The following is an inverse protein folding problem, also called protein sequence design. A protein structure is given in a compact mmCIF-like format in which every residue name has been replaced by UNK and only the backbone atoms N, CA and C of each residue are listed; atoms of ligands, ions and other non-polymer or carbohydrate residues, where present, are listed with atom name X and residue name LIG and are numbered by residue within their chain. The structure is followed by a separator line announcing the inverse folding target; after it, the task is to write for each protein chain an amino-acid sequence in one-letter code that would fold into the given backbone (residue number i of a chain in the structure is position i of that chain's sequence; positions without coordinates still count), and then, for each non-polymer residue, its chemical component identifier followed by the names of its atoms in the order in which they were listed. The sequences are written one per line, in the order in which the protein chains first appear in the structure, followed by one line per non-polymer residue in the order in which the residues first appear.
data_IF_456096924065
#
_entry.id   IF_456096924065
#
_cell.length_a   1.000
_cell.length_b   1.000
_cell.length_c   1.000
_cell.angle_alpha   90.00
_cell.angle_beta   90.00
_cell.angle_gamma   90.00
#
_symmetry.space_group_name_H-M   'P 1'
#
loop_
_entity.id
_entity.type
_entity.pdbx_description
1 polymer ?
#
# COMPACT_ATOMS: atom_id res chain seq x y z
N UNK A 1 8.03 -22.04 -11.07
CA UNK A 1 7.04 -20.73 -10.42
C UNK A 1 6.50 -20.18 -11.21
N UNK A 2 6.53 -19.88 -12.23
CA UNK A 2 6.05 -19.13 -13.04
C UNK A 2 4.63 -19.04 -13.35
N UNK A 3 3.71 -19.72 -12.44
CA UNK A 3 2.21 -19.92 -12.36
C UNK A 3 1.61 -19.38 -11.81
N UNK A 4 2.42 -19.45 -10.24
CA UNK A 4 1.59 -19.04 -9.12
C UNK A 4 1.77 -17.34 -8.76
N UNK A 5 3.04 -16.63 -9.42
CA UNK A 5 3.24 -15.55 -9.61
C UNK A 5 2.13 -15.27 -10.37
N UNK A 6 1.60 -15.76 -11.60
CA UNK A 6 0.67 -14.73 -12.35
C UNK A 6 -0.76 -14.88 -11.95
N UNK A 7 -1.01 -16.17 -11.06
CA UNK A 7 -2.53 -16.36 -10.19
C UNK A 7 -2.39 -15.62 -8.86
N UNK A 8 -0.98 -15.37 -8.35
CA UNK A 8 -1.05 -13.95 -7.75
C UNK A 8 -1.78 -12.40 -8.12
N UNK A 9 -0.66 -12.54 -8.86
CA UNK A 9 -1.22 -11.09 -9.78
C UNK A 9 -2.88 -10.96 -10.40
N UNK A 10 -2.99 -12.29 -11.05
CA UNK A 10 -4.47 -12.33 -11.45
C UNK A 10 -5.38 -11.93 -10.25
N UNK A 11 -5.13 -12.56 -9.23
CA UNK A 11 -6.20 -11.93 -7.92
C UNK A 11 -5.63 -10.79 -7.72
N UNK A 12 -4.88 -10.23 -7.06
CA UNK A 12 -4.48 -8.66 -7.13
C UNK A 12 -5.27 -7.33 -8.06
N UNK A 13 -4.84 -7.90 -9.29
CA UNK A 13 -6.08 -7.73 -10.47
C UNK A 13 -7.24 -7.13 -10.23
N UNK A 14 -7.97 -8.66 -9.48
CA UNK A 14 -9.27 -8.53 -8.92
C UNK A 14 -9.83 -7.58 -8.21
N UNK A 15 -8.64 -7.59 -6.94
CA UNK A 15 -8.75 -6.44 -6.30
C UNK A 15 -8.88 -4.95 -6.95
N UNK A 16 -7.99 -4.87 -7.35
CA UNK A 16 -7.91 -3.38 -7.96
C UNK A 16 -9.30 -3.19 -9.07
N UNK A 17 -9.74 -3.84 -9.34
CA UNK A 17 -10.71 -3.70 -10.74
C UNK A 17 -12.19 -3.38 -9.57
N UNK A 18 -12.37 -4.23 -8.56
CA UNK A 18 -13.14 -3.78 -7.41
C UNK A 18 -13.28 -2.43 -6.76
N UNK A 19 -12.06 -2.24 -6.72
CA UNK A 19 -11.75 -0.73 -6.28
C UNK A 19 -12.01 0.00 -7.16
N UNK A 20 -11.81 -0.21 -8.72
CA UNK A 20 -11.80 0.70 -10.27
C UNK A 20 -13.55 0.92 -9.75
N UNK A 21 -14.42 0.22 -9.89
CA UNK A 21 -15.33 0.06 -9.99
C UNK A 21 -15.98 0.93 -9.26
N UNK A 22 -15.70 0.56 -7.51
CA UNK A 22 -16.49 1.42 -6.88
C UNK A 22 -15.66 3.20 -6.93
N UNK A 23 -14.61 3.36 -7.60
CA UNK A 23 -14.23 4.44 -8.08
C UNK A 23 -14.76 5.17 -8.88
N UNK A 24 -15.89 4.63 -9.65
CA UNK A 24 -16.56 5.26 -11.00
C UNK A 24 -15.84 4.77 -12.12
N UNK A 25 -14.80 4.62 -12.46
CA UNK A 25 -13.64 3.86 -13.18
C UNK A 25 -12.23 4.87 -13.58
N UNK A 26 -12.35 5.87 -12.34
CA UNK A 26 -10.94 6.69 -12.31
C UNK A 26 -10.09 6.00 -11.87
N UNK A 27 -8.98 5.48 -12.39
CA UNK A 27 -7.70 4.53 -12.32
C UNK A 27 -6.91 5.93 -11.50
N UNK A 28 -6.72 7.15 -11.61
CA UNK A 28 -5.82 8.37 -10.04
C UNK A 28 -6.83 7.65 -9.12
N UNK A 29 -7.78 7.62 -8.76
CA UNK A 29 -8.20 7.11 -7.29
C UNK A 29 -8.51 6.25 -6.83
N UNK A 30 -8.78 4.91 -7.95
CA UNK A 30 -8.36 3.72 -7.54
C UNK A 30 -6.68 3.51 -7.43
N UNK A 31 -5.78 3.91 -8.08
CA UNK A 31 -4.20 4.01 -7.34
C UNK A 31 -4.10 4.59 -6.21
N UNK A 32 -4.67 5.74 -5.80
CA UNK A 32 -4.96 6.41 -4.36
C UNK A 32 -5.35 5.44 -3.40
N UNK A 33 -6.71 4.82 -3.74
CA UNK A 33 -7.15 4.25 -3.03
C UNK A 33 -6.28 3.05 -2.58
N UNK A 34 -5.64 2.40 -3.80
CA UNK A 34 -4.49 1.12 -3.05
C UNK A 34 -3.60 1.77 -2.71
N UNK A 35 -3.08 2.89 -2.67
CA UNK A 35 -1.53 3.31 -1.79
C UNK A 35 -2.22 3.16 -0.62
N UNK A 36 -2.91 3.91 -0.43
CA UNK A 36 -3.82 4.18 1.48
C UNK A 36 -4.21 2.69 1.73
N UNK A 37 -4.24 1.56 1.20
CA UNK A 37 -4.96 0.33 1.44
C UNK A 37 -3.70 -0.49 1.90
N UNK A 38 -2.89 0.03 1.35
CA UNK A 38 -0.79 -0.69 1.23
C UNK A 38 -0.04 0.18 2.41
N UNK A 39 -0.49 1.48 3.15
CA UNK A 39 -0.60 1.91 3.83
C UNK A 39 -0.58 1.52 5.07
N UNK A 40 -2.02 1.22 5.62
CA UNK A 40 -2.48 0.85 6.07
C UNK A 40 -2.37 -0.59 7.09
N UNK A 41 -1.67 -1.78 5.63
CA UNK A 41 -1.14 -2.71 5.97
C UNK A 41 -2.39 -3.57 6.26
N UNK A 42 -2.04 -4.46 7.32
CA UNK A 42 -3.38 -5.68 7.98
C UNK A 42 -4.42 -4.80 8.92
N UNK A 43 -3.65 -4.26 9.76
CA UNK A 43 -4.43 -3.72 11.09
C UNK A 43 -5.26 -2.61 10.77
N UNK A 44 -5.67 -0.94 9.75
CA UNK A 44 -5.72 -0.55 9.29
C UNK A 44 -6.07 -0.19 7.96
N UNK A 45 -6.10 -1.67 7.11
CA UNK A 45 -6.60 -1.87 6.00
C UNK A 45 -7.97 -0.75 5.54
N UNK A 46 -9.22 -1.17 6.28
CA UNK A 46 -10.46 -0.80 5.93
C UNK A 46 -10.62 0.71 6.39
N UNK A 47 -9.98 1.37 7.68
CA UNK A 47 -9.93 3.07 7.67
C UNK A 47 -9.40 3.64 6.92
N UNK A 48 -7.84 3.10 6.21
CA UNK A 48 -7.39 3.74 4.85
C UNK A 48 -7.96 3.82 3.97
N UNK A 49 -9.08 2.85 3.66
CA UNK A 49 -9.90 2.69 2.52
C UNK A 49 -10.95 3.70 2.90
N UNK A 50 -11.60 3.78 3.76
CA UNK A 50 -12.54 4.71 4.62
C UNK A 50 -11.54 6.48 3.96
N UNK A 51 -10.63 6.85 4.52
CA UNK A 51 -10.14 7.83 4.19
C UNK A 51 -9.96 8.39 3.31
N UNK A 52 -9.49 7.42 1.98
CA UNK A 52 -9.49 7.93 0.66
C UNK A 52 -10.24 8.04 -0.14
N UNK A 53 -11.87 7.15 0.15
CA UNK A 53 -13.42 7.97 -0.35
C UNK A 53 -14.16 8.38 0.13
N UNK A 54 -13.38 9.13 1.18
CA UNK A 54 -14.02 10.48 1.85
C UNK A 54 -13.04 11.73 1.86
N UNK A 55 -11.79 11.92 1.89
CA UNK A 55 -10.88 12.33 1.39
C UNK A 55 -10.34 12.09 -0.29
N UNK A 56 -11.07 12.59 -1.05
CA UNK A 56 -11.10 11.98 -2.55
C UNK A 56 -9.82 12.17 -2.91
N UNK A 57 -8.61 11.76 -4.42
CA UNK A 57 -7.47 12.27 -5.07
C UNK A 57 -8.01 14.06 -5.19
N UNK A 58 -9.32 13.94 -5.99
CA UNK A 58 -9.79 15.23 -6.76
C UNK A 58 -9.61 16.12 -5.34
N UNK A 59 -10.21 16.04 -4.08
CA UNK A 59 -10.01 17.25 -3.28
C UNK A 59 -8.22 17.03 -2.90
N UNK A 60 -7.82 16.39 -3.01
CA UNK A 60 -6.35 16.36 -2.69
C UNK A 60 -5.46 17.40 -3.48
N UNK A 61 -5.80 17.17 -5.07
CA UNK A 61 -5.21 17.83 -6.16
C UNK A 61 -5.53 19.49 -5.94
N UNK A 62 -7.11 19.94 -5.82
CA UNK A 62 -7.16 20.82 -5.69
C UNK A 62 -6.19 22.01 -4.59
N UNK A 63 -6.25 20.94 -3.37
CA UNK A 63 -5.70 22.20 -2.32
C UNK A 63 -3.87 21.71 -2.07
N UNK A 64 -3.27 20.81 -3.10
CA UNK A 64 -2.19 20.15 -3.08
C UNK A 64 -1.01 21.88 -3.54
N UNK A 65 -1.41 22.76 -3.64
CA UNK A 65 -0.46 23.90 -3.21
C UNK A 65 -0.36 24.55 -2.19
N UNK A 66 -1.24 23.66 -1.01
CA UNK A 66 -0.23 24.18 0.01
C UNK A 66 -0.85 22.57 1.05
N UNK A 67 0.76 22.54 1.46
CA UNK A 67 0.82 21.23 2.31
C UNK A 67 -0.22 21.10 3.60
N UNK A 68 -0.28 22.27 4.69
CA UNK A 68 -1.16 22.59 5.74
C UNK A 68 -2.20 21.80 5.21
N UNK A 69 -2.61 22.64 4.09
CA UNK A 69 -4.17 21.81 3.49
C UNK A 69 -4.33 20.38 2.94
N UNK A 70 -3.61 20.23 2.62
CA UNK A 70 -3.64 18.50 2.74
C UNK A 70 -3.76 17.75 3.80
N UNK A 71 -2.55 18.10 4.63
CA UNK A 71 -2.61 17.35 5.75
C UNK A 71 -3.62 17.38 7.14
N UNK A 72 -4.07 18.92 6.48
CA UNK A 72 -5.36 19.30 7.66
C UNK A 72 -6.57 18.54 6.86
N UNK A 73 -6.38 18.32 5.40
CA UNK A 73 -7.74 17.64 4.85
C UNK A 73 -7.79 16.21 5.15
N UNK A 74 -6.76 15.29 5.02
CA UNK A 74 -6.33 13.66 5.33
C UNK A 74 -6.48 13.38 7.28
N UNK A 75 -5.57 14.35 7.72
CA UNK A 75 -5.59 14.38 8.94
C UNK A 75 -7.13 14.65 9.73
N UNK A 76 -7.76 15.69 9.43
CA UNK A 76 -8.71 16.16 9.88
C UNK A 76 -10.31 14.67 9.83
N UNK A 77 -10.04 14.24 8.31
CA UNK A 77 -10.99 13.69 7.91
C UNK A 77 -10.66 12.28 8.54
N UNK A 78 -9.93 11.88 8.77
CA UNK A 78 -9.46 10.76 9.26
C UNK A 78 -9.62 10.67 11.26
N UNK A 79 -10.06 11.97 11.22
CA UNK A 79 -10.62 12.39 12.66
C UNK A 79 -9.38 12.50 14.03
N UNK A 80 -8.49 13.06 13.56
CA UNK A 80 -6.77 12.89 14.53
C UNK A 80 -6.28 14.07 14.62
N UNK A 81 -7.28 14.90 13.92
CA UNK A 81 -7.12 16.60 14.37
C UNK A 81 -8.78 16.63 16.00
N UNK A 82 -9.49 16.18 15.77
CA UNK A 82 -10.67 16.02 17.00
C UNK A 82 -9.94 16.37 18.65
N UNK A 83 -10.00 17.73 19.36
CA UNK A 83 -9.30 17.56 20.80
C UNK A 83 -8.07 17.65 21.09
N UNK A 84 -7.22 18.11 19.95
CA UNK A 84 -5.72 18.35 19.68
C UNK A 84 -5.33 19.58 19.17
N UNK A 85 -6.45 20.85 19.19
CA UNK A 85 -6.40 21.76 18.90
C UNK A 85 -5.83 22.66 19.38
N UNK A 86 -5.34 22.45 20.86
CA UNK A 86 -5.00 23.71 21.89
C UNK A 86 -3.63 23.01 22.31
N UNK A 87 -3.03 22.18 21.60
CA UNK A 87 -1.43 21.78 21.64
C UNK A 87 -0.21 22.74 21.03
N UNK A 88 -1.29 22.65 20.69
CA UNK A 88 0.58 23.76 19.41
C UNK A 88 -0.39 25.01 18.60
N UNK A 89 0.09 25.95 17.73
CA UNK A 89 -0.32 27.15 16.94
C UNK A 89 -0.37 26.31 16.00
N UNK A 90 0.20 25.25 15.50
CA UNK A 90 0.52 24.23 14.20
C UNK A 90 -0.62 23.06 13.87
N UNK A 91 -1.36 23.17 14.80
CA UNK A 91 -2.38 21.65 15.17
C UNK A 91 -3.55 23.09 15.10
N UNK A 92 -3.32 23.85 15.62
CA UNK A 92 -4.76 24.79 15.70
C UNK A 92 -4.69 25.01 14.41
N UNK A 93 -3.93 25.62 13.71
CA UNK A 93 -4.23 25.81 12.21
C UNK A 93 -4.59 25.11 11.26
N UNK A 94 -3.91 23.25 11.61
CA UNK A 94 -4.58 22.52 10.51
C UNK A 94 -6.22 21.90 11.03
N UNK A 95 -6.32 22.41 12.04
CA UNK A 95 -8.05 22.49 12.30
C UNK A 95 -8.62 23.16 12.34
N UNK A 96 -8.09 24.28 12.01
CA UNK A 96 -9.33 25.77 11.34
C UNK A 96 -9.30 25.20 10.06
N UNK A 97 -8.24 24.86 9.24
CA UNK A 97 -8.12 24.45 8.29
C UNK A 97 -9.20 23.20 7.39
N UNK A 98 -8.96 21.83 8.63
CA UNK A 98 -9.83 21.17 8.13
C UNK A 98 -11.22 21.72 8.41
N UNK A 99 -11.93 22.70 9.27
CA UNK A 99 -13.46 23.04 9.72
C UNK A 99 -13.78 23.51 8.17
N UNK A 100 -12.44 24.42 7.44
CA UNK A 100 -13.11 25.07 6.02
C UNK A 100 -13.31 23.98 5.91
N UNK A 101 -12.45 23.39 4.76
CA UNK A 101 -12.62 22.19 4.17
C UNK A 101 -13.74 21.29 4.18
N UNK A 102 -14.10 20.91 5.32
CA UNK A 102 -15.03 20.03 6.03
C UNK A 102 -16.43 20.24 5.03
N UNK A 103 -16.44 22.33 5.51
CA UNK A 103 -17.36 22.39 5.06
C UNK A 103 -17.62 22.78 3.23
N UNK A 104 -16.21 23.10 2.64
CA UNK A 104 -16.53 23.05 1.28
C UNK A 104 -16.86 21.71 0.59
N UNK A 105 -16.31 20.63 0.98
CA UNK A 105 -16.32 19.71 0.40
C UNK A 105 -17.56 18.34 1.23
N UNK A 106 -18.05 19.03 2.06
CA UNK A 106 -19.45 18.36 2.78
C UNK A 106 -18.64 17.15 3.61
N UNK A 107 -17.60 16.88 3.93
CA UNK A 107 -17.37 15.90 4.76
C UNK A 107 -17.45 15.55 5.87
N UNK A 108 -17.41 14.25 6.43
CA UNK A 108 -17.77 13.64 7.80
C UNK A 108 -16.58 12.78 8.15
N UNK A 109 -16.29 13.56 9.26
CA UNK A 109 -14.50 12.72 9.58
C UNK A 109 -15.25 11.71 10.26
N UNK A 110 -14.20 10.16 9.98
CA UNK A 110 -13.49 9.50 11.00
C UNK A 110 -13.71 9.17 12.15
N UNK A 111 -14.18 8.51 13.36
CA UNK A 111 -14.09 8.54 14.40
C UNK A 111 -12.68 7.91 14.77
N UNK A 112 -11.80 8.64 15.64
CA UNK A 112 -10.74 8.43 16.25
C UNK A 112 -10.14 6.61 16.69
N UNK A 113 -11.36 6.26 17.15
CA UNK A 113 -11.30 4.81 17.56
C UNK A 113 -11.58 3.78 16.56
N UNK A 114 -11.87 4.54 15.80
CA UNK A 114 -11.57 3.50 13.96
C UNK A 114 -10.58 2.80 13.63
N UNK A 115 -9.09 3.66 14.13
CA UNK A 115 -7.87 3.45 14.14
C UNK A 115 -6.98 2.18 15.02
N UNK A 116 -6.62 1.26 14.89
CA UNK A 116 -5.58 0.42 15.61
C UNK A 116 -4.75 1.34 15.89
N UNK A 117 -3.80 1.42 17.17
CA UNK A 117 -3.15 2.27 17.57
C UNK A 117 -2.27 1.24 18.70
N UNK A 118 -2.71 0.34 19.06
CA UNK A 118 -2.15 -0.53 20.25
C UNK A 118 -1.30 -1.23 19.27
N UNK A 119 -0.26 -1.39 20.14
CA UNK A 119 0.91 -2.49 19.68
C UNK A 119 1.57 -1.64 18.59
N UNK A 120 1.60 -0.53 17.25
CA UNK A 120 2.20 -0.17 16.69
C UNK A 120 3.78 0.66 16.81
N UNK A 121 4.71 0.35 16.18
CA UNK A 121 5.70 1.35 16.75
C UNK A 121 5.53 2.78 16.01
N UNK A 122 6.24 3.48 16.96
CA UNK A 122 5.81 5.46 16.28
C UNK A 122 5.73 5.16 14.98
N UNK A 123 6.98 5.13 14.50
CA UNK A 123 6.94 4.97 12.68
C UNK A 123 5.87 4.28 11.88
N UNK A 124 4.96 3.40 12.37
CA UNK A 124 3.93 3.04 11.87
C UNK A 124 2.60 3.51 12.18
N UNK A 125 2.48 4.37 13.05
CA UNK A 125 1.25 4.81 13.05
C UNK A 125 0.17 5.44 12.58
N UNK A 126 -0.52 5.62 12.47
CA UNK A 126 -1.60 6.36 11.22
C UNK A 126 -1.24 7.76 10.99
N UNK A 127 -1.07 8.47 12.52
CA UNK A 127 -1.05 9.97 11.92
C UNK A 127 0.66 10.22 11.10
N UNK A 128 1.41 9.00 11.24
CA UNK A 128 3.17 8.94 10.71
C UNK A 128 2.45 8.89 9.51
N UNK A 129 1.88 7.75 8.97
CA UNK A 129 1.49 7.15 7.76
C UNK A 129 0.51 8.56 6.97
N UNK A 130 -0.01 9.06 7.57
CA UNK A 130 -1.24 9.77 6.77
C UNK A 130 0.07 10.97 6.11
N UNK A 131 0.45 11.71 7.46
CA UNK A 131 1.64 12.66 6.78
C UNK A 131 2.44 12.13 5.93
N UNK A 132 3.28 11.33 5.59
CA UNK A 132 3.75 10.36 4.99
C UNK A 132 2.83 10.52 3.21
N UNK A 133 1.70 10.12 3.63
CA UNK A 133 0.95 10.25 2.02
C UNK A 133 0.42 11.70 1.46
N UNK A 134 0.29 12.37 2.72
CA UNK A 134 0.09 13.66 2.39
C UNK A 134 1.12 14.85 1.87
N UNK A 135 2.22 14.51 2.04
CA UNK A 135 3.57 14.80 1.21
C UNK A 135 3.97 14.17 0.03
N UNK A 136 3.65 13.35 0.27
CA UNK A 136 3.46 12.11 -1.38
C UNK A 136 2.75 13.00 -2.69
N UNK A 137 1.52 12.83 -2.44
CA UNK A 137 0.62 13.32 -2.99
C UNK A 137 0.48 15.35 -3.38
N UNK A 138 0.62 15.62 -2.52
CA UNK A 138 0.64 17.07 -2.52
C UNK A 138 2.63 17.57 -3.70
N UNK A 139 3.36 17.03 -3.22
CA UNK A 139 4.34 17.05 -4.12
C UNK A 139 4.58 15.89 -5.45
N UNK A 140 3.59 15.47 -5.98
CA UNK A 140 3.56 14.40 -6.94
C UNK A 140 2.24 14.73 -8.08
N UNK A 141 2.54 15.27 -9.00
CA UNK A 141 1.20 15.93 -10.06
C UNK A 141 0.95 14.33 -10.84
N UNK A 142 -0.20 13.96 -11.37
CA UNK A 142 -0.18 12.88 -12.35
C UNK A 142 0.23 11.37 -11.62
N UNK A 143 -0.10 11.07 -10.28
CA UNK A 143 0.31 10.20 -9.44
C UNK A 143 0.40 8.68 -10.53
N UNK A 144 -0.48 8.58 -11.52
CA UNK A 144 -0.81 7.61 -12.32
C UNK A 144 0.05 7.22 -13.10
N UNK A 145 0.23 8.48 -13.81
CA UNK A 145 1.22 8.43 -15.31
C UNK A 145 2.98 8.30 -14.51
N UNK A 146 2.46 8.71 -13.31
CA UNK A 146 4.34 8.65 -12.90
C UNK A 146 4.25 7.05 -12.10
N UNK A 147 3.54 6.49 -11.84
CA UNK A 147 3.42 4.89 -11.29
C UNK A 147 3.53 4.09 -12.57
N UNK A 148 2.63 4.52 -13.54
CA UNK A 148 2.62 4.15 -14.83
C UNK A 148 4.21 3.88 -15.57
N UNK A 149 5.11 4.88 -15.50
CA UNK A 149 6.18 5.11 -16.07
C UNK A 149 7.45 4.16 -15.04
N UNK A 150 6.92 4.32 -14.06
CA UNK A 150 8.45 2.94 -13.34
C UNK A 150 8.83 1.67 -14.56
N UNK A 151 9.77 1.61 -14.25
CA UNK A 151 10.33 0.22 -14.70
C UNK A 151 11.22 -0.77 -13.91
N UNK A 152 11.74 0.09 -12.72
CA UNK A 152 12.63 -0.35 -11.92
C UNK A 152 12.04 0.14 -10.41
N UNK A 153 12.92 -0.89 -9.78
CA UNK A 153 13.26 -0.27 -7.88
C UNK A 153 13.59 0.86 -7.78
N UNK A 154 14.61 1.55 -8.13
CA UNK A 154 15.01 2.77 -8.20
C UNK A 154 14.04 3.81 -8.51
N UNK A 155 13.52 3.85 -9.56
CA UNK A 155 12.25 4.46 -9.52
C UNK A 155 10.85 4.75 -9.08
N UNK A 156 10.39 3.61 -8.28
CA UNK A 156 9.78 3.45 -7.47
C UNK A 156 10.18 4.68 -6.31
N UNK A 157 11.44 3.79 -5.49
CA UNK A 157 12.21 4.48 -4.58
C UNK A 157 12.56 5.89 -4.60
N UNK A 158 12.75 6.58 -5.64
CA UNK A 158 12.73 7.84 -6.28
C UNK A 158 11.25 8.58 -6.19
N UNK A 159 10.34 7.84 -6.91
CA UNK A 159 8.86 8.32 -6.29
C UNK A 159 8.71 8.29 -5.07
N UNK A 160 8.49 7.48 -4.01
CA UNK A 160 8.13 7.67 -2.69
C UNK A 160 9.63 8.37 -1.84
N UNK A 161 10.45 9.22 -2.50
CA UNK A 161 11.45 9.65 -1.59
C UNK A 161 11.09 11.16 -1.22
N UNK A 162 9.74 11.45 -0.68
CA UNK A 162 9.56 12.55 0.38
C UNK A 162 9.68 12.63 1.59
N UNK A 163 9.89 13.93 1.91
CA UNK A 163 10.21 14.31 3.40
C UNK A 163 8.55 15.25 3.61
N UNK A 164 8.42 14.59 5.16
CA UNK A 164 7.14 15.28 5.51
C UNK A 164 7.42 16.64 6.14
N UNK A 165 6.36 17.24 6.13
CA UNK A 165 6.40 18.96 6.46
C UNK A 165 7.09 19.38 7.77
N UNK A 166 8.06 20.22 7.95
CA UNK A 166 8.74 20.89 9.07
C UNK A 166 8.30 20.40 10.51
N UNK A 167 6.84 20.37 10.83
CA UNK A 167 6.37 20.52 12.00
C UNK A 167 6.64 18.48 11.96
N UNK A 168 5.92 17.76 11.39
CA UNK A 168 6.03 16.23 11.38
C UNK A 168 7.69 15.51 11.37
N UNK A 169 8.24 16.64 11.12
CA UNK A 169 10.07 16.49 11.34
C UNK A 169 10.11 15.79 12.63
N UNK A 170 9.78 16.54 13.48
CA UNK A 170 10.04 16.28 15.32
C UNK A 170 8.68 15.83 15.91
N UNK A 171 7.33 15.58 14.99
CA UNK A 171 6.47 15.40 16.09
C UNK A 171 6.01 13.49 15.27
N UNK A 172 5.73 12.63 16.15
CA UNK A 172 4.80 11.93 15.76
C UNK A 172 3.54 11.70 16.28
N UNK A 173 2.74 12.58 16.86
CA UNK A 173 1.61 12.66 17.54
C UNK A 173 1.58 14.45 17.56
N UNK A 174 0.29 14.81 17.73
CA UNK A 174 -0.02 16.53 17.63
C UNK A 174 0.89 16.88 18.88
N UNK A 175 1.02 16.37 19.90
CA UNK A 175 1.49 16.54 21.64
C UNK A 175 2.94 16.17 21.51
N UNK A 176 3.13 15.00 20.63
CA UNK A 176 4.75 14.50 21.42
C UNK A 176 5.75 15.29 20.37
N UNK A 177 6.62 15.80 20.56
CA UNK A 177 7.58 16.69 20.25
C UNK A 177 8.79 15.18 20.32
N UNK A 178 10.19 15.21 19.63
CA UNK A 178 10.95 14.31 19.45
C UNK A 178 12.18 14.40 18.90
N UNK A 179 13.22 14.58 18.65
CA UNK A 179 14.67 14.66 17.62
C UNK A 179 14.16 14.42 16.49
N UNK A 180 14.85 15.32 15.68
CA UNK A 180 14.75 15.73 14.03
C UNK A 180 14.47 14.58 13.52
N UNK A 181 13.69 14.11 12.46
CA UNK A 181 14.16 12.85 11.60
C UNK A 181 12.98 13.27 10.19
N UNK A 182 13.76 13.25 9.13
CA UNK A 182 13.15 13.35 8.02
C UNK A 182 12.09 12.51 7.27
N UNK A 183 11.56 11.46 8.17
CA UNK A 183 10.47 10.90 8.33
C UNK A 183 9.98 10.14 7.01
N UNK A 184 10.95 9.86 5.78
CA UNK A 184 10.70 9.72 4.31
C UNK A 184 9.73 7.88 4.36
N UNK A 185 9.33 7.67 3.34
CA UNK A 185 8.78 6.47 3.27
C UNK A 185 10.33 5.54 3.00
N UNK A 186 11.17 4.60 3.70
CA UNK A 186 11.90 4.28 3.69
C UNK A 186 11.62 2.92 2.71
N UNK A 187 12.64 3.02 2.30
CA UNK A 187 12.93 1.58 1.35
C UNK A 187 12.23 0.02 1.16
N UNK A 188 12.08 -0.28 2.23
CA UNK A 188 10.93 -1.46 2.77
C UNK A 188 9.87 -1.12 2.76
N UNK A 189 9.70 0.29 2.88
CA UNK A 189 7.66 0.87 3.27
C UNK A 189 7.35 0.93 1.37
N UNK A 190 8.71 1.65 0.81
CA UNK A 190 8.02 1.68 -0.67
C UNK A 190 8.31 0.12 -1.52
N UNK A 191 8.97 -0.47 -1.18
CA UNK A 191 8.80 -1.98 -1.82
C UNK A 191 7.18 -2.73 -1.59
N UNK A 192 7.01 -2.45 -0.31
CA UNK A 192 5.72 -2.87 0.16
C UNK A 192 4.53 -2.18 -0.61
N UNK A 193 4.64 -0.91 -1.12
CA UNK A 193 3.92 0.44 -1.64
C UNK A 193 4.13 -0.42 -3.22
N UNK A 194 4.97 -0.78 -3.55
CA UNK A 194 5.47 -1.17 -4.94
C UNK A 194 4.53 -2.65 -5.22
N UNK A 195 4.58 -3.86 -4.41
CA UNK A 195 4.14 -5.02 -4.19
C UNK A 195 2.95 -4.89 -4.05
N UNK A 196 2.14 -4.19 -3.34
CA UNK A 196 0.28 -3.84 -3.34
C UNK A 196 -0.15 -3.16 -3.73
N UNK A 197 0.33 -2.01 -3.83
CA UNK A 197 -0.28 -0.74 -5.21
C UNK A 197 0.20 -0.77 -6.44
N UNK A 198 1.28 -0.11 -6.77
CA UNK A 198 1.68 -0.11 -8.15
C UNK A 198 1.56 -0.97 -8.80
N UNK A 199 2.17 -2.58 -8.58
CA UNK A 199 2.38 -3.37 -9.74
C UNK A 199 1.43 -3.83 -9.77
N UNK A 200 0.12 -4.32 -9.25
CA UNK A 200 -1.17 -4.66 -9.06
C UNK A 200 -1.81 -3.72 -10.37
N UNK A 201 -1.79 -2.13 -9.95
CA UNK A 201 -2.31 -1.13 -10.47
C UNK A 201 -2.06 -1.02 -12.13
N UNK A 202 -0.93 -1.51 -12.55
CA UNK A 202 -0.13 -1.36 -13.56
C UNK A 202 -0.23 -2.32 -14.65
N UNK A 203 -0.64 -3.99 -13.89
CA UNK A 203 -0.87 -4.86 -14.48
C UNK A 203 -2.51 -5.21 -15.17
N UNK A 204 -3.28 -4.75 -13.79
CA UNK A 204 -4.61 -4.46 -14.06
C UNK A 204 -4.88 -3.54 -15.29
N UNK A 205 -4.44 -2.50 -15.09
CA UNK A 205 -4.31 -1.15 -15.74
C UNK A 205 -3.71 -1.83 -17.54
N UNK A 206 -2.33 -2.17 -17.59
CA UNK A 206 -2.43 -3.33 -18.60
C UNK A 206 -2.82 -4.47 -19.57
N UNK A 207 -3.63 -5.05 -18.53
CA UNK A 207 -4.94 -6.01 -18.98
C UNK A 207 -5.92 -5.78 -19.61
N UNK A 208 -6.44 -4.35 -18.61
CA UNK A 208 -7.71 -3.90 -19.47
C UNK A 208 -7.81 -3.14 -20.07
N UNK A 209 -6.57 -2.30 -21.21
CA UNK A 209 -6.46 -1.37 -21.74
C UNK A 209 -5.55 -2.10 -22.99
N UNK A 210 -5.37 -3.43 -23.09
CA UNK A 210 -4.64 -3.98 -23.75
C UNK A 210 -3.59 -3.58 -24.15
N UNK A 211 -2.45 -3.19 -22.66
CA UNK A 211 -0.84 -2.60 -23.15
C UNK A 211 -0.05 -3.60 -22.81
N UNK A 212 -0.02 -4.34 -23.55
CA UNK A 212 1.08 -5.67 -22.67
C UNK A 212 1.98 -5.50 -22.31
N UNK A 213 3.02 -4.21 -23.08
CA UNK A 213 3.81 -3.39 -22.10
C UNK A 213 4.10 -3.06 -20.79
N UNK A 214 2.84 -2.73 -21.00
CA UNK A 214 2.69 -2.60 -19.28
C UNK A 214 2.13 -3.82 -18.29
N UNK A 215 1.97 -4.66 -18.90
CA UNK A 215 1.87 -5.86 -17.86
C UNK A 215 3.46 -6.56 -17.39
N UNK A 216 4.53 -6.61 -18.97
CA UNK A 216 5.41 -7.27 -18.67
C UNK A 216 6.42 -6.15 -17.89
N UNK A 217 6.05 -5.09 -17.93
CA UNK A 217 6.99 -4.47 -16.81
C UNK A 217 6.50 -3.86 -15.43
N UNK A 218 5.10 -4.43 -15.19
CA UNK A 218 4.74 -4.76 -13.66
C UNK A 218 5.52 -6.18 -13.16
N UNK A 219 6.03 -7.41 -14.11
CA UNK A 219 6.32 -8.47 -13.99
C UNK A 219 7.80 -8.32 -14.03
N UNK A 220 8.55 -6.98 -14.54
CA UNK A 220 9.90 -7.07 -14.46
C UNK A 220 10.20 -6.41 -13.16
N UNK A 221 9.25 -5.64 -12.96
CA UNK A 221 9.83 -4.72 -11.29
C UNK A 221 9.21 -5.65 -10.13
N UNK A 222 8.18 -6.52 -10.49
CA UNK A 222 8.05 -7.48 -9.53
C UNK A 222 9.52 -8.22 -9.17
N UNK A 223 10.03 -8.44 -10.24
CA UNK A 223 11.15 -9.22 -10.29
C UNK A 223 12.60 -8.89 -9.38
N UNK A 224 12.69 -7.16 -9.75
CA UNK A 224 13.44 -6.49 -9.40
C UNK A 224 13.51 -6.29 -7.63
N UNK A 225 12.17 -5.96 -7.23
CA UNK A 225 12.08 -6.06 -5.72
C UNK A 225 12.90 -7.38 -5.13
N UNK A 226 13.23 -6.97 -4.19
CA UNK A 226 13.64 -8.31 -3.08
C UNK A 226 12.77 -8.98 -2.44
N UNK A 227 12.87 -10.37 -2.08
CA UNK A 227 11.91 -10.71 -1.25
C UNK A 227 11.42 -10.49 -0.15
N UNK A 228 10.16 -10.58 0.16
CA UNK A 228 10.09 -10.27 1.15
C UNK A 228 10.14 -10.64 2.73
N UNK A 229 10.51 -10.06 3.11
CA UNK A 229 10.78 -10.43 4.88
C UNK A 229 9.72 -10.91 5.64
N UNK A 230 8.68 -12.01 5.55
CA UNK A 230 7.91 -12.27 6.30
C UNK A 230 8.13 -13.59 6.76
N UNK A 231 7.36 -14.24 7.96
CA UNK A 231 7.24 -15.48 8.63
C UNK A 231 7.21 -16.85 7.67
N UNK A 232 6.15 -16.92 6.39
CA UNK A 232 6.10 -17.68 5.19
C UNK A 232 7.47 -17.62 4.28
N UNK A 233 7.79 -16.61 4.34
CA UNK A 233 9.06 -17.02 3.26
C UNK A 233 10.48 -17.33 3.78
N UNK A 234 10.31 -16.96 5.03
CA UNK A 234 11.05 -17.43 6.03
C UNK A 234 11.02 -19.10 6.32
N UNK A 235 10.32 -19.64 6.99
CA UNK A 235 9.63 -21.18 6.57
C UNK A 235 9.96 -21.64 5.24
N UNK A 236 10.05 -21.13 4.05
CA UNK A 236 10.29 -22.19 2.81
C UNK A 236 11.96 -21.66 2.80
N UNK A 237 12.32 -20.83 2.84
CA UNK A 237 13.68 -20.09 2.48
C UNK A 237 14.45 -21.16 3.26
N UNK A 238 14.49 -21.62 4.95
CA UNK A 238 14.33 -22.89 5.92
C UNK A 238 14.71 -23.99 5.22
N UNK A 239 13.68 -24.40 4.78
CA UNK A 239 13.37 -25.61 3.84
C UNK A 239 14.26 -25.99 2.41
N UNK A 240 14.94 -24.81 2.04
CA UNK A 240 16.27 -24.81 1.33
C UNK A 240 15.23 -24.50 0.34
N UNK A 241 14.77 -24.16 0.30
CA UNK A 241 13.43 -23.18 -1.20
C UNK A 241 14.05 -21.70 -1.31
N UNK A 242 14.88 -21.64 -2.82
CA UNK A 242 15.18 -20.00 -3.06
C UNK A 242 14.43 -19.02 -3.07
N UNK A 243 14.25 -18.14 -2.77
CA UNK A 243 13.32 -17.19 -2.70
C UNK A 243 14.03 -15.90 -2.98
N UNK A 244 14.09 -15.51 -4.02
CA UNK A 244 15.58 -14.36 -4.86
C UNK A 244 14.74 -12.72 -4.53
N UNK A 245 13.42 -12.88 -5.22
CA UNK A 245 12.65 -11.69 -5.16
C UNK A 245 11.54 -11.79 -4.94
N UNK A 246 10.77 -9.95 -5.13
CA UNK A 246 9.18 -10.06 -4.49
C UNK A 246 8.38 -11.01 -5.37
N UNK A 247 8.81 -11.37 -6.27
CA UNK A 247 7.98 -12.54 -7.55
C UNK A 247 8.08 -13.77 -6.95
N UNK A 248 9.25 -14.14 -6.52
CA UNK A 248 9.26 -15.42 -5.68
C UNK A 248 8.28 -15.36 -4.36
N UNK A 249 8.90 -14.86 -3.40
CA UNK A 249 7.98 -14.40 -1.82
C UNK A 249 5.95 -14.28 -2.72
N UNK A 250 5.93 -13.54 -3.62
CA UNK A 250 4.66 -13.52 -3.94
C UNK A 250 3.57 -15.26 -4.65
N UNK A 251 4.54 -15.46 -5.42
CA UNK A 251 3.91 -16.98 -5.52
C UNK A 251 4.13 -17.98 -4.43
N UNK A 252 5.08 -18.04 -3.40
CA UNK A 252 5.12 -18.40 -2.01
C UNK A 252 4.12 -18.15 -1.39
N UNK A 253 3.47 -17.02 -1.60
CA UNK A 253 2.40 -16.68 -0.27
C UNK A 253 0.74 -17.23 -1.11
N UNK A 254 0.98 -17.32 -1.92
CA UNK A 254 -0.24 -17.67 -2.95
C UNK A 254 -0.16 -19.61 -2.81
N UNK A 255 0.44 -20.20 -3.34
CA UNK A 255 1.09 -21.51 -2.66
C UNK A 255 0.72 -21.45 -1.67
N UNK A 256 0.87 -21.22 -0.26
CA UNK A 256 0.61 -21.22 1.24
C UNK A 256 -0.81 -20.64 1.37
N UNK A 257 -1.65 -19.43 0.85
CA UNK A 257 -2.86 -19.39 1.50
C UNK A 257 -4.24 -19.98 0.65
N UNK A 258 -3.63 -20.39 -0.75
CA UNK A 258 -4.67 -20.49 -2.14
C UNK A 258 -4.92 -22.46 -1.66
N UNK A 259 -3.80 -22.98 -1.32
CA UNK A 259 -3.26 -24.37 -1.79
C UNK A 259 -2.82 -25.15 -0.08
N UNK A 260 -1.74 -24.47 0.26
CA UNK A 260 -1.10 -25.54 1.65
C UNK A 260 -2.56 -25.30 2.55
N UNK A 261 -2.99 -24.16 2.98
CA UNK A 261 -3.69 -24.05 3.89
C UNK A 261 -5.42 -24.66 3.84
N UNK A 262 -5.35 -24.55 2.58
CA UNK A 262 -6.59 -24.97 2.32
C UNK A 262 -7.10 -26.88 1.91
N UNK A 263 -5.64 -27.26 2.45
CA UNK A 263 -5.59 -28.76 1.93
C UNK A 263 -5.69 -29.34 0.12
N UNK A 264 -5.24 -28.40 -0.50
CA UNK A 264 -6.06 -28.40 -1.85
C UNK A 264 -4.51 -29.17 -2.32
N UNK A 265 -4.10 -30.18 -1.74
CA UNK A 265 -2.70 -30.57 -2.59
C UNK A 265 -2.87 -31.52 -3.90
N UNK A 266 -4.40 -32.17 -3.99
CA UNK A 266 -4.14 -32.69 -5.48
C UNK A 266 -4.57 -31.63 -6.75
N UNK A 267 -4.51 -30.27 -6.05
CA UNK A 267 -4.82 -29.42 -6.93
C UNK A 267 -3.41 -28.92 -7.60
N UNK A 268 -2.43 -28.75 -6.82
CA UNK A 268 -1.23 -28.35 -6.05
C UNK A 268 -0.23 -28.87 -7.08
N UNK A 269 0.32 -28.64 -8.06
CA UNK A 269 1.76 -29.34 -8.97
C UNK A 269 2.88 -29.31 -8.13
N UNK A 270 3.21 -29.14 -6.89
CA UNK A 270 3.86 -29.45 -6.08
C UNK A 270 3.16 -31.00 -5.55
N UNK A 271 1.93 -30.23 -4.49
CA UNK A 271 1.51 -31.43 -4.31
C UNK A 271 1.65 -32.55 -5.36
N UNK A 272 0.76 -32.36 -6.80
CA UNK A 272 0.83 -33.86 -7.52
C UNK A 272 2.47 -34.22 -7.68
N UNK A 273 3.05 -33.68 -7.67
CA UNK A 273 4.54 -34.21 -7.80
C UNK A 273 5.31 -34.96 -6.70
N UNK A 274 4.77 -34.67 -5.53
CA UNK A 274 4.86 -35.17 -4.30
C UNK A 274 4.05 -36.77 -3.83
N UNK A 275 3.16 -36.72 -4.64
CA UNK A 275 2.42 -38.35 -4.62
C UNK A 275 2.69 -38.60 -5.74
N UNK A 276 2.74 -38.32 -6.86
CA UNK A 276 3.18 -39.63 -7.97
C UNK A 276 4.44 -39.95 -7.03
N UNK A 277 5.27 -39.11 -6.90
CA UNK A 277 6.44 -39.89 -6.36
C UNK A 277 6.43 -41.24 -5.61
N UNK A 278 5.54 -41.29 -4.34
CA UNK A 278 5.09 -41.52 -3.51
C UNK A 278 4.46 -42.93 -3.84
N UNK A 279 3.52 -42.86 -4.80
CA UNK A 279 2.83 -44.09 -5.58
C UNK A 279 3.68 -44.91 -6.63
N UNK A 280 4.90 -44.49 -6.96
CA UNK A 280 6.12 -44.85 -7.70
C UNK A 280 6.75 -45.98 -6.62
N UNK A 281 6.56 -45.08 -5.49
CA UNK A 281 7.42 -45.79 -4.29
C UNK A 281 7.06 -46.99 -3.82
N UNK A 282 5.70 -47.11 -3.96
CA UNK A 282 4.96 -48.21 -3.05
C UNK A 282 4.57 -49.21 -4.28
N UNK A 283 4.64 -48.72 -5.78
CA UNK A 283 4.00 -50.15 -6.43
C UNK A 283 5.69 -51.34 -7.00
N UNK A 284 6.92 -51.01 -6.12
CA UNK A 284 7.81 -51.41 -6.30
C UNK A 284 8.28 -52.36 -4.71
N UNK A 285 7.28 -52.90 -4.35
CA UNK A 285 7.27 -53.76 -2.86
C UNK A 285 6.00 -55.32 -3.75
#
# INVERSE_FOLDING_TARGET
MCIRDRERLDRKCRDVLNVLERCGGDWAQALYTMLFRAMGGNRNREPYIDLASRATYQMVLRERGDIELVEALLLGTAGMLEGCYYFDDYIARLHDHYLYLARKYGIVPMRAGEWARAGIRAQNRPVTRIVQLASFVARNDFIFDRVAGCRTREDVHALFDTEVSGYWATHYVPDGSGERCPRRIGAEKADLLAINAVVPVMFAYGQTTGKGALKDAAFDLLGDIPAENNAIVRSWSGMGVPVRSALDSQALLQLRNEYCTQGRCTDCKVGKSIIKVRDKAFSFR
#
